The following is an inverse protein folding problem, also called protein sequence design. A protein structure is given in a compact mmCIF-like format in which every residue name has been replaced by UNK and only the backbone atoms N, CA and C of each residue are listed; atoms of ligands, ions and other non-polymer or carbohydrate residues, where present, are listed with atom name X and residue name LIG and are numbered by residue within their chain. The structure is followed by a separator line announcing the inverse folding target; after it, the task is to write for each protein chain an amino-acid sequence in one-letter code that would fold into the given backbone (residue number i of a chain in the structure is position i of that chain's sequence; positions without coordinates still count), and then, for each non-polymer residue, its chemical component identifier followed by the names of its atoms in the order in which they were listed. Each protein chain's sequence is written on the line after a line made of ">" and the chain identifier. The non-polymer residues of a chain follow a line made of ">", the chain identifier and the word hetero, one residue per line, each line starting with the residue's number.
data_IF_224368512043
#
_entry.id   IF_224368512043
#
_cell.length_a   1.000
_cell.length_b   1.000
_cell.length_c   1.000
_cell.angle_alpha   90.00
_cell.angle_beta   90.00
_cell.angle_gamma   90.00
#
_symmetry.space_group_name_H-M   'P 1'
#
loop_
_entity.id
_entity.type
_entity.pdbx_description
1 polymer ?
#
# COMPACT_ATOMS: atom_id res chain seq x y z
N UNK A 1 35.02 30.19 15.15
CA UNK A 1 33.68 29.58 14.97
C UNK A 1 33.59 28.37 15.24
N UNK A 2 32.76 27.93 15.87
CA UNK A 2 32.58 26.00 16.30
C UNK A 2 31.44 26.07 15.47
N UNK A 3 30.90 25.52 14.32
CA UNK A 3 29.94 25.17 13.88
C UNK A 3 29.70 24.05 14.73
N UNK A 4 28.42 24.01 15.42
CA UNK A 4 27.50 22.53 15.61
C UNK A 4 26.71 22.01 14.85
N UNK A 5 27.42 20.76 14.15
CA UNK A 5 26.56 20.18 13.50
C UNK A 5 25.44 19.61 14.45
N UNK A 6 24.41 19.51 13.82
CA UNK A 6 23.08 18.91 14.53
C UNK A 6 22.70 17.52 13.97
N UNK A 7 22.80 16.51 14.25
CA UNK A 7 22.88 15.32 14.13
C UNK A 7 21.23 15.20 13.95
N UNK A 8 21.28 14.87 12.94
CA UNK A 8 19.37 14.18 12.68
C UNK A 8 19.38 12.76 13.17
N UNK A 9 18.80 12.76 13.76
CA UNK A 9 18.17 11.46 14.41
C UNK A 9 17.13 11.13 13.92
N UNK A 10 17.92 10.13 12.28
CA UNK A 10 16.65 9.50 11.43
C UNK A 10 16.64 8.25 12.32
N UNK A 11 15.68 7.96 12.67
CA UNK A 11 15.00 6.39 13.00
C UNK A 11 15.17 5.40 12.38
N UNK A 12 16.30 5.03 12.02
CA UNK A 12 16.38 3.81 11.09
C UNK A 12 15.20 2.11 11.87
N UNK A 13 14.02 2.48 11.19
CA UNK A 13 13.26 1.63 11.42
C UNK A 13 13.80 0.45 10.35
N UNK A 14 14.25 -1.14 11.01
CA UNK A 14 14.98 -1.80 11.05
C UNK A 14 14.18 -2.63 9.82
N UNK A 15 14.27 -3.07 8.52
CA UNK A 15 13.36 -3.75 7.49
C UNK A 15 12.85 -4.39 8.13
N UNK A 16 11.57 -4.85 7.86
CA UNK A 16 10.89 -6.60 8.29
C UNK A 16 11.89 -7.27 7.82
N UNK A 17 11.89 -8.75 7.77
CA UNK A 17 13.12 -9.39 7.21
C UNK A 17 12.72 -10.01 6.07
N UNK A 18 11.69 -9.86 5.21
CA UNK A 18 11.07 -10.27 3.89
C UNK A 18 11.61 -9.11 2.99
N UNK A 19 11.54 -7.96 3.81
CA UNK A 19 12.04 -6.61 3.14
C UNK A 19 13.58 -6.47 2.33
N UNK A 20 14.32 -7.62 3.19
CA UNK A 20 15.66 -7.97 2.93
C UNK A 20 16.59 -8.40 1.83
N UNK A 21 15.33 -9.41 1.51
CA UNK A 21 15.11 -10.52 0.35
C UNK A 21 14.50 -9.25 -1.07
N UNK A 22 13.97 -7.78 -0.43
CA UNK A 22 13.60 -7.32 -1.51
C UNK A 22 12.03 -7.73 -1.98
N UNK A 23 10.95 -8.62 -1.26
CA UNK A 23 10.07 -8.75 -1.26
C UNK A 23 9.14 -8.12 -0.31
N UNK A 24 8.46 -7.20 -0.82
CA UNK A 24 7.44 -6.03 0.13
C UNK A 24 6.19 -6.73 0.42
N UNK A 25 5.46 -6.69 1.61
CA UNK A 25 3.96 -6.57 1.51
C UNK A 25 3.50 -5.70 0.97
N UNK A 26 2.38 -5.89 0.21
CA UNK A 26 1.08 -4.95 0.40
C UNK A 26 0.01 -5.28 0.92
N UNK A 27 -0.01 -3.59 1.20
CA UNK A 27 -1.00 -3.13 2.10
C UNK A 27 -2.03 -2.55 1.58
N UNK A 28 -2.20 -2.43 0.49
CA UNK A 28 -3.51 -1.30 -0.40
C UNK A 28 -3.38 -1.77 -2.06
N UNK A 29 -4.41 -1.89 -2.64
CA UNK A 29 -4.73 -2.10 -4.16
C UNK A 29 -3.57 -1.79 -5.12
N UNK A 30 -3.01 -0.70 -4.63
CA UNK A 30 -1.91 0.45 -5.38
C UNK A 30 -0.73 -0.16 -5.29
N UNK A 31 -0.59 -0.81 -4.19
CA UNK A 31 0.78 -1.61 -3.79
C UNK A 31 1.49 -2.52 -4.70
N UNK A 32 -0.33 -3.27 -5.13
CA UNK A 32 -0.18 -4.53 -6.24
C UNK A 32 1.25 -4.11 -7.81
N UNK A 33 1.96 -4.66 -8.01
CA UNK A 33 2.77 -4.08 -9.11
C UNK A 33 3.77 -5.05 -9.83
N UNK A 34 4.18 -5.61 -11.05
CA UNK A 34 5.26 -6.35 -11.01
C UNK A 34 5.25 -8.02 -11.12
N UNK A 35 6.16 -8.11 -9.92
CA UNK A 35 6.64 -9.63 -9.44
C UNK A 35 6.04 -9.97 -8.42
N UNK A 36 4.99 -10.32 -8.26
CA UNK A 36 4.31 -11.26 -6.92
C UNK A 36 4.43 -12.38 -6.83
N UNK A 37 4.01 -12.63 -5.47
CA UNK A 37 3.71 -13.87 -4.58
C UNK A 37 2.76 -13.57 -3.64
N UNK A 38 2.22 -15.01 -3.27
CA UNK A 38 1.42 -15.63 -2.30
C UNK A 38 1.67 -16.32 -1.52
N UNK A 39 1.92 -15.78 -0.27
CA UNK A 39 2.16 -16.04 0.73
C UNK A 39 1.44 -16.81 2.07
N UNK A 40 1.39 -17.32 2.58
CA UNK A 40 0.64 -17.87 3.64
C UNK A 40 0.86 -17.99 5.25
N UNK A 41 0.58 -18.26 6.21
CA UNK A 41 1.26 -18.34 7.89
C UNK A 41 2.13 -19.05 8.16
N UNK A 42 2.26 -19.42 7.34
CA UNK A 42 3.44 -20.65 7.25
C UNK A 42 4.99 -20.14 6.81
N UNK A 43 5.13 -19.13 6.04
CA UNK A 43 6.41 -18.64 5.09
C UNK A 43 6.10 -20.11 4.22
N UNK A 44 5.18 -20.09 3.70
CA UNK A 44 5.49 -20.81 2.32
C UNK A 44 4.15 -20.12 1.62
N UNK A 45 4.83 -19.95 0.40
CA UNK A 45 4.40 -19.74 -0.81
C UNK A 45 3.31 -20.68 -1.85
N UNK A 46 2.53 -20.06 -2.66
CA UNK A 46 1.91 -20.86 -4.23
C UNK A 46 2.96 -20.92 -4.80
N UNK A 47 3.10 -22.39 -5.50
CA UNK A 47 3.98 -23.09 -6.23
C UNK A 47 3.14 -23.41 -7.19
N UNK A 48 3.18 -22.48 -8.45
CA UNK A 48 2.81 -23.47 -9.76
C UNK A 48 3.89 -24.77 -9.99
N UNK A 49 2.80 -25.74 -10.71
CA UNK A 49 3.36 -27.23 -10.88
C UNK A 49 3.24 -27.16 -12.60
N UNK A 50 4.11 -27.68 -13.21
CA UNK A 50 4.11 -28.63 -14.56
C UNK A 50 2.89 -28.98 -15.14
N UNK A 51 2.30 -29.75 -14.06
CA UNK A 51 0.73 -29.91 -14.56
C UNK A 51 -0.37 -28.90 -14.75
N UNK A 52 0.07 -27.49 -14.40
CA UNK A 52 -0.77 -26.40 -14.76
C UNK A 52 -1.64 -26.36 -13.51
N UNK A 53 -1.42 -27.52 -12.40
CA UNK A 53 -2.13 -27.26 -10.76
C UNK A 53 -0.96 -26.20 -9.98
N UNK A 54 -1.79 -25.32 -8.64
CA UNK A 54 -0.64 -24.89 -7.93
C UNK A 54 -1.19 -25.48 -6.25
N UNK A 55 0.27 -25.82 -6.01
CA UNK A 55 -0.20 -26.24 -4.02
C UNK A 55 0.55 -25.22 -3.44
N UNK A 56 0.45 -25.69 -2.27
CA UNK A 56 1.42 -25.08 -1.23
C UNK A 56 2.84 -25.82 -1.23
N UNK A 57 4.00 -24.51 -1.61
CA UNK A 57 5.36 -24.95 -1.79
C UNK A 57 5.79 -24.99 -0.16
N UNK A 58 7.45 -25.62 -0.66
CA UNK A 58 8.37 -25.66 0.72
C UNK A 58 7.58 -24.67 1.90
N UNK A 59 8.41 -25.18 3.29
CA UNK A 59 8.64 -23.55 4.15
C UNK A 59 10.12 -23.06 3.51
N UNK A 60 10.37 -21.36 4.03
CA UNK A 60 11.08 -20.88 3.40
C UNK A 60 11.69 -20.39 4.58
N UNK A 61 12.97 -20.32 4.88
CA UNK A 61 14.25 -19.79 5.94
C UNK A 61 13.25 -17.96 6.40
N UNK A 62 13.30 -17.83 7.30
CA UNK A 62 13.00 -16.63 7.49
C UNK A 62 14.20 -15.04 6.85
N UNK A 63 13.45 -14.81 6.34
CA UNK A 63 13.89 -13.41 5.35
C UNK A 63 14.33 -13.79 4.45
N UNK A 64 13.92 -15.68 3.64
CA UNK A 64 13.86 -15.28 2.30
C UNK A 64 13.07 -15.36 1.56
N UNK A 65 13.15 -14.87 0.08
CA UNK A 65 12.05 -14.59 -0.51
C UNK A 65 11.71 -15.65 -1.63
N UNK A 66 10.36 -15.51 -1.90
CA UNK A 66 9.63 -16.65 -2.97
C UNK A 66 10.69 -17.21 -3.60
N UNK A 67 10.58 -18.36 -4.35
CA UNK A 67 11.63 -19.21 -4.91
C UNK A 67 10.47 -18.64 -6.29
N UNK A 68 11.65 -19.15 -7.44
CA UNK A 68 11.19 -19.04 -9.21
C UNK A 68 9.63 -19.50 -9.71
N UNK A 69 9.65 -20.84 -9.11
CA UNK A 69 8.36 -21.20 -9.36
C UNK A 69 6.74 -20.86 -8.38
N UNK A 70 7.40 -19.80 -7.51
CA UNK A 70 6.44 -19.03 -6.50
C UNK A 70 6.06 -17.99 -6.98
N UNK A 71 6.71 -17.36 -8.41
CA UNK A 71 6.77 -16.05 -8.67
C UNK A 71 5.82 -15.63 -9.84
N UNK A 72 4.71 -14.77 -9.42
CA UNK A 72 4.41 -14.51 -10.71
C UNK A 72 4.11 -13.16 -10.99
N UNK A 73 3.22 -12.91 -12.36
CA UNK A 73 3.44 -11.78 -12.84
C UNK A 73 1.96 -11.23 -12.17
N UNK A 74 2.02 -10.19 -11.64
CA UNK A 74 0.58 -9.33 -11.71
C UNK A 74 0.35 -8.32 -12.92
N UNK A 75 -1.08 -8.57 -13.40
CA UNK A 75 -1.87 -7.47 -13.67
C UNK A 75 -2.67 -6.94 -13.51
N UNK A 76 -2.90 -5.72 -13.25
CA UNK A 76 -4.24 -5.07 -12.58
C UNK A 76 -5.26 -5.04 -13.74
N UNK A 77 -6.44 -5.54 -13.30
CA UNK A 77 -7.43 -5.27 -14.71
C UNK A 77 -8.60 -4.68 -13.62
N UNK A 78 -8.78 -3.07 -14.02
CA UNK A 78 -9.75 -2.52 -13.42
C UNK A 78 -9.01 -2.09 -12.40
N UNK A 79 -10.40 -1.70 -11.33
CA UNK A 79 -9.96 -0.52 -10.38
C UNK A 79 -9.94 -1.37 -9.60
N UNK A 80 -9.99 -2.61 -9.03
CA UNK A 80 -10.31 -3.67 -7.85
C UNK A 80 -9.74 -5.30 -7.64
N UNK A 81 -9.45 -5.27 -9.55
CA UNK A 81 -9.29 -6.84 -9.89
C UNK A 81 -7.65 -6.89 -10.19
N UNK A 82 -7.34 -8.37 -10.25
CA UNK A 82 -5.72 -8.66 -10.40
C UNK A 82 -6.00 -9.81 -11.68
N UNK A 83 -5.03 -10.12 -12.55
CA UNK A 83 -4.65 -11.10 -12.58
C UNK A 83 -3.17 -11.50 -12.63
N UNK A 84 -3.42 -13.11 -12.48
CA UNK A 84 -2.04 -13.60 -12.27
C UNK A 84 -1.26 -14.51 -13.33
N UNK A 85 -0.16 -14.46 -13.88
CA UNK A 85 0.74 -15.22 -14.82
C UNK A 85 1.74 -15.87 -14.61
N UNK A 86 1.84 -17.46 -14.02
CA UNK A 86 2.61 -17.90 -13.42
C UNK A 86 4.15 -17.97 -14.40
N UNK A 87 5.25 -18.69 -13.90
CA UNK A 87 6.44 -18.68 -14.75
C UNK A 87 6.31 -19.74 -15.88
N UNK A 88 5.36 -20.67 -15.71
CA UNK A 88 5.03 -21.37 -16.99
C UNK A 88 3.97 -20.41 -18.13
N UNK A 89 4.12 -19.15 -18.39
CA UNK A 89 3.44 -18.54 -19.22
C UNK A 89 2.09 -18.83 -19.34
N UNK A 90 1.16 -19.22 -18.17
CA UNK A 90 -0.42 -19.29 -18.09
C UNK A 90 -0.83 -18.62 -17.19
N UNK A 91 -2.01 -18.50 -17.42
CA UNK A 91 -2.86 -17.59 -16.25
C UNK A 91 -3.57 -17.89 -15.30
N UNK A 92 -3.52 -18.04 -14.10
CA UNK A 92 -3.93 -18.76 -13.15
C UNK A 92 -5.54 -18.16 -13.30
N UNK A 93 -6.27 -19.71 -13.24
CA UNK A 93 -7.98 -19.43 -13.26
C UNK A 93 -8.57 -20.53 -12.47
N UNK A 94 -9.57 -19.90 -12.35
CA UNK A 94 -10.75 -20.93 -11.48
C UNK A 94 -11.93 -22.02 -12.23
N UNK A 95 -11.62 -23.04 -12.02
CA UNK A 95 -12.55 -23.83 -13.09
C UNK A 95 -13.93 -24.17 -12.04
N UNK A 96 -15.19 -24.38 -12.95
CA UNK A 96 -16.06 -24.84 -12.26
C UNK A 96 -16.41 -25.39 -11.45
N UNK A 97 -15.25 -26.02 -10.66
CA UNK A 97 -15.35 -27.09 -9.57
C UNK A 97 -14.86 -26.01 -8.57
N UNK A 98 -14.40 -24.52 -9.00
CA UNK A 98 -13.89 -24.36 -7.86
C UNK A 98 -12.14 -24.09 -7.55
N UNK A 99 -11.54 -25.43 -8.77
CA UNK A 99 -10.22 -25.69 -8.26
C UNK A 99 -9.29 -24.32 -8.85
N UNK A 100 -8.48 -23.48 -8.47
CA UNK A 100 -7.54 -22.68 -9.17
C UNK A 100 -6.09 -23.58 -10.17
N UNK A 101 -6.38 -23.48 -11.30
CA UNK A 101 -5.27 -23.84 -12.37
C UNK A 101 -4.74 -22.96 -13.19
N UNK A 102 -3.47 -23.42 -13.43
CA UNK A 102 -3.09 -22.40 -14.35
C UNK A 102 -2.31 -22.98 -15.86
N UNK A 103 -3.55 -22.70 -17.05
CA UNK A 103 -3.83 -23.74 -18.07
C UNK A 103 -4.11 -22.57 -18.85
N UNK A 104 -4.75 -21.31 -18.66
CA UNK A 104 -5.54 -20.42 -19.59
C UNK A 104 -4.01 -19.75 -20.39
N UNK A 105 -4.32 -19.31 -22.02
CA UNK A 105 -3.39 -18.50 -22.33
C UNK A 105 -4.08 -17.22 -22.42
N UNK A 106 -5.16 -16.98 -21.98
CA UNK A 106 -5.97 -16.10 -22.47
C UNK A 106 -6.67 -15.11 -21.21
N UNK A 107 -6.57 -13.93 -20.77
CA UNK A 107 -7.33 -13.16 -19.82
C UNK A 107 -9.21 -13.35 -19.72
N UNK A 108 -9.61 -14.30 -19.60
CA UNK A 108 -11.17 -14.06 -19.28
C UNK A 108 -11.64 -13.37 -17.88
N UNK A 109 -12.83 -13.72 -17.74
CA UNK A 109 -13.44 -13.36 -16.52
C UNK A 109 -13.11 -15.04 -15.55
N UNK A 110 -12.52 -15.87 -15.65
CA UNK A 110 -11.87 -17.09 -15.10
C UNK A 110 -10.70 -16.43 -14.19
N UNK A 111 -9.92 -15.64 -15.07
CA UNK A 111 -8.29 -15.35 -14.69
C UNK A 111 -8.64 -14.70 -13.73
N UNK A 112 -9.68 -13.71 -13.17
CA UNK A 112 -9.89 -12.48 -12.41
C UNK A 112 -9.63 -12.63 -11.22
N UNK A 113 -9.15 -12.34 -10.36
CA UNK A 113 -9.07 -12.12 -8.92
C UNK A 113 -9.34 -10.62 -8.38
N UNK A 114 -9.89 -10.79 -7.20
CA UNK A 114 -9.90 -9.64 -6.25
C UNK A 114 -9.22 -9.87 -5.24
N UNK A 115 -8.33 -8.41 -4.39
CA UNK A 115 -7.08 -8.85 -3.37
C UNK A 115 -8.49 -8.30 -2.76
N UNK A 116 -9.15 -8.50 -1.52
CA UNK A 116 -9.93 -8.00 -0.21
C UNK A 116 -8.93 -7.66 1.13
N UNK A 117 -9.39 -6.45 1.09
CA UNK A 117 -8.04 -5.79 2.27
C UNK A 117 -9.35 -5.26 3.54
N UNK A 118 -9.21 -6.14 4.87
CA UNK A 118 -9.85 -5.87 6.09
C UNK A 118 -9.01 -5.84 7.37
N UNK A 119 -8.72 -4.54 7.71
CA UNK A 119 -8.65 -4.66 9.20
C UNK A 119 -6.91 -5.77 9.40
N UNK A 120 -6.17 -4.92 8.38
CA UNK A 120 -5.05 -5.73 7.74
C UNK A 120 -4.53 -6.75 7.23
N UNK A 121 -5.58 -7.66 6.97
CA UNK A 121 -5.91 -8.66 6.85
C UNK A 121 -6.17 -8.88 5.43
N UNK A 122 -5.57 -9.52 4.01
CA UNK A 122 -5.72 -10.29 2.89
C UNK A 122 -6.40 -11.39 2.44
N UNK A 123 -7.61 -11.30 1.84
CA UNK A 123 -7.89 -12.78 1.04
C UNK A 123 -8.40 -12.02 -0.39
N UNK A 124 -7.88 -13.42 -1.31
CA UNK A 124 -8.01 -13.27 -2.80
C UNK A 124 -9.06 -13.78 -2.98
N UNK A 125 -10.14 -12.64 -3.34
CA UNK A 125 -11.98 -13.44 -4.14
C UNK A 125 -11.38 -14.21 -5.16
N UNK A 126 -11.67 -15.09 -5.95
CA UNK A 126 -11.93 -15.79 -6.78
C UNK A 126 -13.11 -15.05 -8.04
N UNK A 127 -13.15 -15.61 -9.17
CA UNK A 127 -14.22 -14.95 -9.97
C UNK A 127 -16.12 -15.82 -9.56
N UNK A 128 -15.82 -17.08 -8.76
CA UNK A 128 -16.52 -17.70 -8.81
C UNK A 128 -17.53 -17.31 -7.25
N UNK A 129 -17.13 -15.70 -6.53
CA UNK A 129 -16.96 -15.04 -5.06
C UNK A 129 -16.71 -16.24 -4.35
N UNK A 130 -16.16 -17.41 -4.42
CA UNK A 130 -15.13 -17.92 -3.47
C UNK A 130 -13.82 -17.12 -2.90
N UNK A 131 -13.38 -16.96 -1.37
CA UNK A 131 -12.36 -17.00 -1.53
C UNK A 131 -11.23 -18.20 -1.24
N UNK A 132 -10.10 -18.14 -1.63
CA UNK A 132 -8.92 -18.88 -2.10
C UNK A 132 -8.77 -19.48 -0.57
N UNK A 133 -8.42 -20.47 -0.55
CA UNK A 133 -8.20 -21.70 0.32
C UNK A 133 -7.05 -23.09 -0.27
N UNK A 134 -7.05 -23.42 0.85
CA UNK A 134 -6.08 -24.80 0.29
C UNK A 134 -6.89 -26.15 1.24
N UNK A 135 -6.78 -26.87 0.13
CA UNK A 135 -7.03 -27.97 0.32
C UNK A 135 -6.68 -29.15 1.29
N UNK A 136 -6.73 -30.29 1.63
CA UNK A 136 -5.90 -30.79 2.56
C UNK A 136 -5.02 -31.73 1.30
N UNK A 137 -5.36 -32.09 0.57
CA UNK A 137 -3.94 -32.18 -0.10
C UNK A 137 -3.15 -31.17 -0.90
N UNK A 138 -2.93 -29.99 -0.41
CA UNK A 138 -2.07 -29.18 -0.19
C UNK A 138 -2.35 -28.17 -1.09
N UNK A 139 -3.73 -28.32 -2.30
CA UNK A 139 -3.90 -27.91 -3.70
C UNK A 139 -4.60 -26.05 -3.29
N UNK A 140 -4.32 -25.61 -4.16
CA UNK A 140 -5.24 -24.24 -4.06
C UNK A 140 -6.57 -24.62 -4.60
N UNK A 141 -7.83 -23.85 -3.94
CA UNK A 141 -9.04 -23.53 -4.54
C UNK A 141 -9.74 -22.31 -3.80
N UNK A 142 -11.38 -22.19 -4.77
CA UNK A 142 -11.71 -20.61 -4.15
C UNK A 142 -12.97 -21.60 -3.91
N UNK A 143 -13.32 -22.02 -2.73
CA UNK A 143 -14.59 -22.96 -2.01
C UNK A 143 -15.20 -21.79 -1.13
N UNK A 144 -14.35 -21.08 -0.29
CA UNK A 144 -14.82 -20.94 0.88
C UNK A 144 -15.34 -19.21 0.61
N UNK A 145 -17.14 -19.18 0.71
CA UNK A 145 -18.07 -18.10 0.77
C UNK A 145 -17.48 -16.95 1.64
N UNK A 146 -16.67 -17.45 2.80
CA UNK A 146 -16.56 -15.88 3.96
C UNK A 146 -15.07 -16.41 4.19
N UNK A 147 -14.15 -15.09 4.03
CA UNK A 147 -13.14 -15.26 4.74
C UNK A 147 -12.93 -15.84 6.25
N UNK A 148 -12.35 -16.67 6.50
CA UNK A 148 -11.59 -17.00 8.09
C UNK A 148 -10.04 -17.17 8.12
N UNK A 149 -9.52 -17.26 9.14
CA UNK A 149 -8.42 -17.29 8.84
C UNK A 149 -7.55 -17.87 8.09
N UNK A 150 -8.40 -19.39 7.64
CA UNK A 150 -7.54 -19.86 6.82
C UNK A 150 -7.06 -19.50 5.48
N UNK A 151 -7.99 -18.34 5.21
CA UNK A 151 -8.15 -17.87 4.00
C UNK A 151 -7.08 -16.97 3.54
N UNK A 152 -6.45 -16.29 4.58
CA UNK A 152 -5.62 -14.79 4.75
C UNK A 152 -4.40 -15.55 4.33
N UNK A 153 -4.02 -14.37 3.83
CA UNK A 153 -2.95 -14.33 2.98
C UNK A 153 -1.81 -13.53 3.35
N UNK A 154 -0.56 -13.06 2.94
CA UNK A 154 0.32 -12.01 2.86
C UNK A 154 0.69 -12.04 1.38
N UNK A 155 0.12 -11.05 0.33
CA UNK A 155 0.48 -10.63 -0.88
C UNK A 155 2.02 -9.62 -0.68
N UNK A 156 2.92 -10.42 -1.87
CA UNK A 156 4.26 -9.62 -1.99
C UNK A 156 4.44 -9.38 -3.20
N UNK A 157 5.29 -8.29 -3.32
CA UNK A 157 5.57 -7.84 -4.57
C UNK A 157 7.49 -7.46 -4.55
N UNK A 158 7.82 -7.64 -5.35
CA UNK A 158 9.24 -7.58 -6.05
C UNK A 158 9.67 -5.71 -6.65
N UNK A 159 8.80 -4.71 -5.93
CA UNK A 159 8.73 -3.49 -6.53
C UNK A 159 8.80 -2.72 -5.20
N UNK A 160 9.94 -1.87 -4.88
CA UNK A 160 10.22 -0.73 -4.19
C UNK A 160 9.41 0.22 -4.42
N UNK A 161 8.32 0.51 -2.88
CA UNK A 161 7.61 1.30 -2.93
C UNK A 161 8.51 2.76 -3.01
N UNK A 162 8.54 3.49 -3.79
CA UNK A 162 9.30 4.89 -3.89
C UNK A 162 8.31 5.41 -2.50
N UNK A 163 9.01 5.72 -1.31
CA UNK A 163 8.31 6.46 -0.10
C UNK A 163 8.02 7.55 -0.88
N UNK A 164 6.81 8.16 -1.37
CA UNK A 164 6.35 9.18 -1.29
C UNK A 164 6.94 9.98 -0.10
N UNK A 165 7.78 11.16 -0.77
CA UNK A 165 9.11 11.72 0.22
C UNK A 165 7.94 12.60 0.90
N UNK A 166 8.23 12.80 1.79
CA UNK A 166 7.16 14.08 2.57
C UNK A 166 7.31 15.66 1.37
N UNK A 167 8.24 15.76 0.42
CA UNK A 167 8.27 16.17 -0.48
C UNK A 167 6.74 16.84 -1.39
N UNK A 168 5.87 15.60 -1.52
CA UNK A 168 4.58 14.92 -1.97
C UNK A 168 3.75 15.74 -1.48
N UNK A 169 3.93 16.71 -0.04
CA UNK A 169 3.08 17.18 0.95
C UNK A 169 3.31 18.58 0.75
N UNK A 170 2.64 19.35 0.09
CA UNK A 170 3.02 20.88 0.46
C UNK A 170 3.96 21.46 1.70
N UNK A 171 4.97 21.76 1.18
CA UNK A 171 5.56 22.79 2.95
C UNK A 171 4.56 23.13 3.78
N UNK A 172 3.51 24.04 3.55
CA UNK A 172 2.52 24.31 4.35
C UNK A 172 1.82 23.40 4.78
N UNK A 173 1.89 21.64 4.33
CA UNK A 173 0.88 21.06 5.22
C UNK A 173 1.87 20.01 6.27
N UNK A 174 3.24 20.22 6.04
CA UNK A 174 4.26 19.47 6.75
C UNK A 174 4.33 19.73 8.40
N UNK A 175 4.53 18.98 9.08
CA UNK A 175 4.81 19.07 10.55
C UNK A 175 3.37 18.80 11.11
N UNK A 176 3.30 19.94 12.74
CA UNK A 176 2.51 19.74 13.43
C UNK A 176 1.63 21.22 12.60
N UNK A 177 0.02 21.33 13.02
CA UNK A 177 -0.79 22.60 12.54
C UNK A 177 -0.32 24.01 13.08
N UNK A 178 0.59 24.07 13.79
CA UNK A 178 1.68 25.21 14.36
C UNK A 178 2.26 25.81 13.12
N UNK A 179 3.21 24.36 12.79
CA UNK A 179 4.11 24.31 11.71
C UNK A 179 3.68 24.80 10.20
N UNK A 180 2.27 23.84 10.09
CA UNK A 180 1.71 24.54 9.08
C UNK A 180 1.21 25.41 8.82
N UNK A 181 0.49 26.35 9.78
CA UNK A 181 0.18 27.80 10.01
C UNK A 181 1.26 28.85 9.48
N UNK A 182 2.39 28.48 10.51
CA UNK A 182 3.51 29.31 10.35
C UNK A 182 4.22 29.21 8.85
N UNK A 183 4.42 27.96 8.02
CA UNK A 183 4.64 28.12 6.70
C UNK A 183 3.74 28.95 5.92
N UNK A 184 2.42 28.10 6.35
CA UNK A 184 1.48 29.04 4.94
C UNK A 184 1.83 30.50 5.00
N UNK A 185 1.66 31.06 6.35
CA UNK A 185 1.58 32.80 6.48
C UNK A 185 2.78 33.38 6.38
N UNK A 186 4.12 32.52 6.20
CA UNK A 186 5.29 33.26 5.44
C UNK A 186 5.34 33.38 4.36
N UNK A 187 4.77 32.22 3.47
CA UNK A 187 4.44 32.64 1.93
C UNK A 187 4.09 33.82 1.30
N UNK A 188 2.98 34.56 2.05
CA UNK A 188 1.83 35.34 1.89
C UNK A 188 1.99 36.64 2.56
N UNK A 189 2.79 37.01 3.82
CA UNK A 189 3.55 38.32 4.61
C UNK A 189 4.93 38.73 3.91
N UNK A 190 4.95 39.92 4.17
CA UNK A 190 5.86 40.77 3.67
C UNK A 190 7.21 41.09 4.79
N UNK A 191 7.91 40.71 4.73
CA UNK A 191 9.18 40.26 5.36
C UNK A 191 9.63 42.07 5.96
N UNK A 192 9.04 42.83 5.44
CA UNK A 192 9.88 44.62 5.91
C UNK A 192 10.25 44.42 7.16
N UNK A 193 9.76 43.91 8.58
CA UNK A 193 10.10 44.31 9.73
C UNK A 193 10.49 42.66 10.16
N UNK A 194 11.28 41.60 9.20
CA UNK A 194 11.57 40.42 9.61
C UNK A 194 11.66 39.90 10.90
N UNK A 195 9.85 39.97 11.22
CA UNK A 195 9.34 39.01 12.17
C UNK A 195 8.12 38.65 11.10
N UNK A 196 7.49 37.62 11.71
CA UNK A 196 6.07 36.66 11.13
C UNK A 196 4.67 36.76 12.30
N UNK A 197 3.87 37.39 11.49
CA UNK A 197 2.73 37.66 12.82
C UNK A 197 2.08 36.64 12.19
N UNK A 198 1.65 36.06 13.23
CA UNK A 198 0.73 35.02 13.30
C UNK A 198 -1.02 35.15 13.78
N UNK A 199 -1.75 34.50 13.55
CA UNK A 199 -3.56 34.91 14.55
C UNK A 199 -2.93 34.03 15.87
N UNK A 200 -3.48 35.11 16.73
CA UNK A 200 -4.06 35.33 18.17
C UNK A 200 -4.69 33.81 18.33
N UNK A 201 -5.83 34.04 17.14
CA UNK A 201 -7.46 32.70 17.52
C UNK A 201 -6.96 31.67 17.82
N UNK A 202 -7.94 30.86 18.25
CA UNK A 202 -7.51 29.33 19.21
C UNK A 202 -7.94 28.47 18.17
N UNK A 203 -6.78 27.40 17.82
CA UNK A 203 -6.79 26.35 16.71
C UNK A 203 -8.09 25.31 16.62
N UNK A 204 -8.49 25.06 17.71
CA UNK A 204 -9.86 24.02 17.40
C UNK A 204 -10.62 24.47 16.35
N UNK A 205 -11.23 25.88 15.15
CA UNK A 205 -11.57 25.67 13.90
C UNK A 205 -10.19 25.15 13.10
N UNK A 206 -8.99 24.94 12.86
CA UNK A 206 -8.18 24.59 12.11
C UNK A 206 -8.42 23.03 12.58
N UNK A 207 -8.10 22.70 13.65
CA UNK A 207 -8.36 21.08 13.93
C UNK A 207 -9.85 20.05 13.26
N UNK A 208 -10.87 21.20 13.40
CA UNK A 208 -11.56 20.22 12.53
C UNK A 208 -11.63 20.43 11.10
N UNK A 209 -11.29 21.84 10.70
CA UNK A 209 -11.09 22.22 8.82
C UNK A 209 -10.14 20.97 8.35
N UNK A 210 -9.15 20.34 9.42
CA UNK A 210 -8.17 19.59 8.63
C UNK A 210 -8.72 18.21 8.70
N UNK A 211 -9.95 18.07 9.72
CA UNK A 211 -10.88 16.51 9.42
C UNK A 211 -11.40 16.58 8.34
N UNK A 212 -12.02 17.92 7.87
CA UNK A 212 -13.53 17.64 6.89
C UNK A 212 -12.99 18.03 5.33
N UNK A 213 -11.11 18.20 5.68
CA UNK A 213 -10.74 18.69 4.13
C UNK A 213 -10.87 20.12 3.46
N UNK A 214 -11.17 21.07 4.78
CA UNK A 214 -11.81 22.39 4.37
C UNK A 214 -9.85 22.95 5.01
N UNK A 215 -9.11 22.96 5.16
CA UNK A 215 -8.10 23.48 6.21
C UNK A 215 -7.43 24.58 5.38
N UNK A 216 -7.16 24.84 3.92
CA UNK A 216 -6.49 25.69 3.64
C UNK A 216 -7.63 27.10 3.13
N UNK A 217 -8.57 26.26 3.05
CA UNK A 217 -10.28 28.07 3.06
C UNK A 217 -10.25 28.65 4.75
N UNK A 218 -10.33 27.85 5.79
CA UNK A 218 -9.91 28.11 7.21
C UNK A 218 -8.79 28.89 7.52
N UNK A 219 -7.17 28.65 6.69
CA UNK A 219 -6.38 29.47 7.12
C UNK A 219 -6.29 30.45 6.26
N UNK A 220 -6.95 30.81 5.59
CA UNK A 220 -7.25 31.85 4.23
C UNK A 220 -8.13 33.18 5.35
N UNK A 221 -9.14 32.71 5.54
CA UNK A 221 -9.90 33.32 6.49
C UNK A 221 -9.13 33.80 7.54
N UNK A 222 -8.38 33.26 8.28
CA UNK A 222 -7.41 33.99 9.34
C UNK A 222 -6.81 34.71 8.73
N UNK A 223 -6.04 34.41 7.71
CA UNK A 223 -5.00 35.22 7.03
C UNK A 223 -5.36 36.91 6.61
N UNK A 224 -6.62 36.58 6.13
CA UNK A 224 -7.87 37.62 5.68
C UNK A 224 -7.91 38.89 7.25
N UNK A 225 -8.06 38.73 7.73
CA UNK A 225 -8.33 39.28 9.46
C UNK A 225 -6.80 39.68 9.75
N UNK A 226 -5.54 39.01 9.10
CA UNK A 226 -4.22 40.01 9.65
C UNK A 226 -3.93 41.14 8.26
N UNK A 227 -4.00 42.66 8.90
CA UNK A 227 -3.26 43.27 8.17
C UNK A 227 -1.92 43.19 7.97
N UNK A 228 -1.11 42.06 7.53
CA UNK A 228 0.05 41.88 7.44
C UNK A 228 0.50 41.02 6.12
N UNK A 229 -0.81 40.40 5.61
CA UNK A 229 -1.09 40.02 4.15
C UNK A 229 -0.78 40.62 3.08
N UNK A 230 -0.08 40.54 2.21
CA UNK A 230 0.22 41.05 0.73
C UNK A 230 -1.17 41.30 0.09
N UNK A 231 -2.01 40.10 0.03
CA UNK A 231 -2.63 39.80 -0.80
C UNK A 231 -4.60 39.99 -0.20
N UNK A 232 -4.50 39.93 1.10
CA UNK A 232 -5.54 40.52 1.51
C UNK A 232 -5.74 41.70 1.72
N UNK A 233 -6.62 42.22 1.18
CA UNK A 233 -6.78 44.09 1.22
C UNK A 233 -8.11 44.28 1.86
#
# INVERSE_FOLDING_TARGET
>A
MRAKIQKQNSKFQKPKHSEESGWYKVNEYDDIQGNFAIETDSMRYMEAIDNGLFKLGPEHEKGEGPGPEEIFTVIKTGDTKIVLKSGFDKYLSVDSRGRVAGRSDAIGSREQFEPVFEEGKIALLGCNNCFVAINEAGNFVCSSLKASEENFVTLRCNVQKEKKSKDEVPTEEQGSLKDAEVNYVKKFQSFQDRRVKISQEDKAALKKARQTGTLHEAMLDRREKMKADRYCK
#
